data_IF_538951631353
#
_entry.id   IF_538951631353
#
_cell.length_a   1.000
_cell.length_b   1.000
_cell.length_c   1.000
_cell.angle_alpha   90.00
_cell.angle_beta   90.00
_cell.angle_gamma   90.00
#
_symmetry.space_group_name_H-M   'P 1'
#
loop_
_entity.id
_entity.type
_entity.pdbx_description
1 polymer ?
#
# COMPACT_ATOMS: atom_id res chain seq x y z
N UNK A 1 -6.10 14.60 9.60
CA UNK A 1 -6.32 15.53 9.23
C UNK A 1 -4.54 15.61 8.66
N UNK A 2 -4.57 16.24 7.64
CA UNK A 2 -3.20 16.24 6.91
C UNK A 2 -3.32 17.94 6.54
N UNK A 3 -2.46 19.15 6.83
CA UNK A 3 -2.18 20.06 6.50
C UNK A 3 -0.78 20.66 6.29
N UNK A 4 -0.81 21.32 5.54
CA UNK A 4 0.56 22.38 4.98
C UNK A 4 0.55 23.53 4.90
N UNK A 5 1.36 24.06 5.99
CA UNK A 5 1.38 25.77 6.25
C UNK A 5 2.89 26.09 5.59
N UNK A 6 2.49 27.21 4.64
CA UNK A 6 3.21 27.86 4.33
C UNK A 6 4.83 26.89 3.57
N UNK A 7 4.49 25.78 3.26
CA UNK A 7 5.81 24.88 2.46
C UNK A 7 6.09 25.34 1.65
N UNK A 8 7.54 25.53 1.82
CA UNK A 8 8.59 26.08 0.38
C UNK A 8 9.30 24.71 0.22
N UNK A 9 10.16 24.31 -1.11
CA UNK A 9 11.24 23.54 -1.64
C UNK A 9 11.90 24.76 -2.07
N UNK A 10 13.56 24.25 -2.07
CA UNK A 10 14.10 24.68 -3.10
C UNK A 10 14.89 23.83 -3.70
N UNK A 11 15.96 23.49 -4.53
CA UNK A 11 16.73 22.50 -4.91
C UNK A 11 17.84 23.91 -5.68
N UNK A 12 18.78 23.75 -4.88
CA UNK A 12 20.02 24.31 -5.21
C UNK A 12 19.47 26.04 -4.98
N UNK A 13 19.06 26.47 -6.49
CA UNK A 13 19.04 27.74 -6.86
C UNK A 13 17.40 27.81 -6.89
N UNK A 14 16.29 26.51 -7.44
CA UNK A 14 15.42 26.36 -8.04
C UNK A 14 14.05 26.29 -7.08
N UNK A 15 13.83 26.90 -7.10
CA UNK A 15 12.42 27.26 -6.32
C UNK A 15 11.42 26.22 -6.76
N UNK A 16 10.82 24.96 -6.07
CA UNK A 16 9.83 24.38 -6.76
C UNK A 16 8.32 24.39 -6.22
N UNK A 17 8.71 24.31 -4.88
CA UNK A 17 7.61 24.83 -4.23
C UNK A 17 7.79 26.42 -3.22
N UNK A 18 6.34 27.01 -3.42
CA UNK A 18 6.40 28.41 -3.02
C UNK A 18 5.18 28.72 -2.02
N UNK A 19 5.75 28.58 -0.60
CA UNK A 19 4.69 28.70 0.42
C UNK A 19 3.57 28.21 0.11
N UNK A 20 3.22 27.14 0.09
CA UNK A 20 2.19 26.56 -0.33
C UNK A 20 1.65 25.90 1.00
N UNK A 21 0.16 25.99 0.60
CA UNK A 21 -0.54 25.91 2.12
C UNK A 21 -1.86 25.01 1.62
N UNK A 22 -2.32 23.74 2.44
CA UNK A 22 -3.31 23.30 1.68
C UNK A 22 -3.63 21.94 3.34
N UNK A 23 -5.00 21.78 3.16
CA UNK A 23 -5.23 20.56 4.12
C UNK A 23 -6.39 19.82 3.68
N UNK A 24 -6.51 18.34 3.87
CA UNK A 24 -7.06 16.92 3.79
C UNK A 24 -7.48 16.71 4.83
N UNK A 25 -9.27 16.19 4.96
CA UNK A 25 -9.94 15.91 5.96
C UNK A 25 -9.90 14.32 5.76
N UNK A 26 -10.17 13.72 6.74
CA UNK A 26 -10.40 11.84 6.74
C UNK A 26 -11.80 11.22 5.69
N UNK A 27 -11.41 11.39 4.41
CA UNK A 27 -12.74 10.66 3.57
C UNK A 27 -12.64 11.75 2.32
N UNK A 28 -11.72 12.69 2.99
CA UNK A 28 -11.91 13.47 1.57
C UNK A 28 -11.21 13.14 0.46
N UNK A 29 -11.73 13.79 -0.85
CA UNK A 29 -10.89 13.31 -2.47
C UNK A 29 -10.50 14.63 -2.76
N UNK A 30 -9.06 14.91 -3.25
CA UNK A 30 -8.54 16.13 -3.95
C UNK A 30 -7.35 15.41 -4.89
N UNK A 31 -7.76 16.50 -5.90
CA UNK A 31 -7.24 16.70 -7.17
C UNK A 31 -5.68 17.34 -7.05
N UNK A 32 -4.42 17.56 -7.34
CA UNK A 32 -3.39 18.19 -7.16
C UNK A 32 -3.30 18.71 -8.95
N UNK A 33 -3.89 19.83 -9.84
CA UNK A 33 -4.30 20.07 -10.82
C UNK A 33 -3.12 20.74 -10.84
N UNK A 34 -1.59 21.09 -12.58
CA UNK A 34 -0.81 21.85 -12.65
C UNK A 34 0.01 21.05 -14.11
N UNK A 35 0.98 22.41 -14.06
CA UNK A 35 1.54 21.83 -14.97
C UNK A 35 2.73 20.75 -15.08
N UNK A 36 3.36 19.85 -15.44
CA UNK A 36 4.76 19.36 -15.34
C UNK A 36 5.71 20.75 -15.10
N UNK A 37 6.42 20.02 -14.11
CA UNK A 37 7.68 20.78 -13.07
C UNK A 37 7.03 21.27 -11.76
N UNK A 38 5.34 21.66 -11.69
CA UNK A 38 5.10 22.48 -10.54
C UNK A 38 4.75 21.99 -9.45
N UNK A 39 5.93 20.75 -8.75
CA UNK A 39 6.25 20.34 -8.07
C UNK A 39 4.81 19.59 -7.21
N UNK A 40 4.32 19.13 -7.92
CA UNK A 40 3.17 18.12 -7.74
C UNK A 40 3.57 16.46 -6.90
N UNK A 41 4.46 16.23 -7.32
CA UNK A 41 5.17 14.78 -7.14
C UNK A 41 6.20 15.11 -5.79
N UNK A 42 6.63 16.32 -5.95
CA UNK A 42 7.60 16.76 -4.84
C UNK A 42 7.11 17.08 -3.24
N UNK A 43 5.15 17.80 -3.48
CA UNK A 43 4.73 17.29 -2.25
C UNK A 43 4.17 16.11 -2.08
N UNK A 44 4.00 14.89 -2.63
CA UNK A 44 3.93 13.50 -2.41
C UNK A 44 5.74 13.30 -1.57
N UNK A 45 6.56 13.41 -2.24
CA UNK A 45 7.83 12.92 -1.24
C UNK A 45 7.79 13.19 0.10
N UNK A 46 7.88 14.84 0.04
CA UNK A 46 7.76 15.50 1.14
C UNK A 46 6.71 14.92 2.26
N UNK A 47 5.33 14.71 1.52
CA UNK A 47 4.20 13.99 2.54
C UNK A 47 4.69 12.60 3.23
N UNK A 48 4.90 11.71 2.22
CA UNK A 48 5.74 10.55 2.75
C UNK A 48 7.65 10.29 3.59
N UNK A 49 8.18 11.49 3.59
CA UNK A 49 9.42 11.99 4.70
C UNK A 49 10.00 11.34 3.45
N UNK A 50 9.70 11.30 1.86
CA UNK A 50 11.32 10.42 1.21
C UNK A 50 11.78 12.04 0.82
N UNK A 51 11.03 13.27 1.01
CA UNK A 51 11.96 14.52 1.64
C UNK A 51 12.07 15.44 2.22
N UNK A 52 12.61 16.32 2.88
CA UNK A 52 12.46 17.42 3.56
C UNK A 52 11.94 18.66 3.16
N UNK A 53 10.74 19.37 3.61
CA UNK A 53 10.83 21.02 3.48
C UNK A 53 11.62 21.63 3.66
N UNK A 54 12.11 23.37 2.86
CA UNK A 54 12.87 24.01 2.81
C UNK A 54 12.47 24.97 4.09
N UNK A 55 11.26 25.22 3.96
CA UNK A 55 10.53 25.78 4.97
C UNK A 55 8.99 25.96 5.28
N UNK A 56 8.36 26.20 6.14
CA UNK A 56 7.47 25.74 6.69
C UNK A 56 6.62 24.38 7.47
N UNK A 57 5.56 24.29 7.46
CA UNK A 57 5.34 23.18 8.47
C UNK A 57 4.22 22.05 8.10
N UNK A 58 4.18 20.92 8.25
CA UNK A 58 3.28 19.59 7.37
C UNK A 58 3.20 18.99 9.46
N UNK A 59 1.61 19.01 9.37
CA UNK A 59 1.39 18.59 10.37
C UNK A 59 0.11 17.40 10.56
N UNK A 60 0.45 16.13 10.67
CA UNK A 60 -0.18 15.35 10.84
C UNK A 60 -0.91 14.70 12.00
N UNK A 61 -2.28 15.20 12.29
CA UNK A 61 -2.96 14.38 13.26
C UNK A 61 -3.05 13.24 13.50
N UNK A 62 -2.96 12.62 14.65
CA UNK A 62 -3.20 11.05 14.66
C UNK A 62 -1.93 10.12 14.00
N UNK A 63 -1.10 10.34 13.80
CA UNK A 63 0.12 9.47 12.86
C UNK A 63 -1.03 8.98 11.83
N UNK A 64 -0.90 9.02 10.76
CA UNK A 64 -2.09 8.84 9.75
C UNK A 64 -1.14 7.18 8.68
N UNK A 65 -1.60 6.03 8.46
CA UNK A 65 -1.11 5.47 7.73
C UNK A 65 -0.92 6.47 6.34
N UNK A 66 0.12 6.55 5.87
CA UNK A 66 -0.21 6.99 4.53
C UNK A 66 0.34 5.78 3.42
N UNK A 67 -0.16 5.53 2.32
CA UNK A 67 0.50 4.65 1.54
C UNK A 67 0.41 5.54 -0.17
N UNK A 68 1.76 5.17 -1.07
CA UNK A 68 1.43 5.90 -2.09
C UNK A 68 1.71 4.83 -3.17
N UNK A 69 0.67 4.76 -4.23
CA UNK A 69 0.76 4.59 -5.66
C UNK A 69 1.76 5.63 -6.42
N UNK A 70 2.99 4.94 -6.52
CA UNK A 70 3.62 5.72 -7.74
C UNK A 70 3.18 5.71 -9.27
N UNK A 71 3.62 6.03 -10.00
CA UNK A 71 3.31 5.93 -11.48
C UNK A 71 3.74 4.66 -12.34
N UNK A 72 5.24 3.97 -11.20
CA UNK A 72 5.49 3.41 -11.87
C UNK A 72 5.18 1.96 -10.98
N UNK A 73 4.56 1.06 -11.24
CA UNK A 73 3.98 -0.17 -10.03
C UNK A 73 4.66 -1.05 -10.03
N UNK A 74 5.59 -1.74 -9.08
CA UNK A 74 6.07 -2.41 -8.44
C UNK A 74 5.21 -3.48 -8.03
N UNK A 75 5.18 -4.43 -9.15
CA UNK A 75 5.01 -5.68 -9.46
C UNK A 75 5.21 -7.14 -9.47
N UNK A 76 5.71 -7.90 -8.53
CA UNK A 76 6.28 -9.31 -8.64
C UNK A 76 5.63 -10.44 -9.77
N UNK A 77 5.73 -9.71 -11.29
CA UNK A 77 5.30 -10.49 -12.65
C UNK A 77 5.48 -12.23 -12.93
N UNK A 78 6.50 -12.57 -11.47
CA UNK A 78 6.64 -14.25 -11.67
C UNK A 78 5.16 -14.79 -10.28
N UNK A 79 4.66 -13.99 -9.71
CA UNK A 79 3.95 -14.40 -8.17
C UNK A 79 2.38 -14.29 -9.37
N UNK A 80 1.77 -15.11 -8.68
CA UNK A 80 0.04 -15.52 -8.79
C UNK A 80 -0.39 -14.11 -8.21
N UNK A 81 -1.95 -13.65 -9.08
CA UNK A 81 -2.22 -12.47 -7.93
C UNK A 81 -2.06 -12.64 -6.59
N UNK A 82 -2.76 -13.77 -6.10
CA UNK A 82 -2.80 -14.06 -4.90
C UNK A 82 -1.51 -13.62 -4.39
N UNK A 83 -0.52 -14.14 -4.23
CA UNK A 83 0.53 -14.24 -3.37
C UNK A 83 1.19 -12.57 -3.61
N UNK A 84 0.75 -12.14 -4.99
CA UNK A 84 1.36 -10.72 -4.96
C UNK A 84 0.09 -9.88 -3.96
N UNK A 85 -0.97 -10.10 -3.48
CA UNK A 85 -1.76 -9.32 -2.78
C UNK A 85 -1.03 -9.72 -1.53
N UNK A 86 -0.81 -10.75 -1.71
CA UNK A 86 -0.39 -11.15 0.29
C UNK A 86 1.07 -10.33 0.96
N UNK A 87 1.40 -10.65 -0.58
CA UNK A 87 3.08 -9.80 -0.45
C UNK A 87 2.92 -8.35 0.49
N UNK A 88 1.27 -8.03 0.34
CA UNK A 88 1.38 -6.24 1.12
C UNK A 88 1.84 -7.01 2.66
N UNK A 89 1.35 -8.04 3.45
CA UNK A 89 1.50 -8.67 4.63
C UNK A 89 2.69 -8.51 5.09
N UNK A 90 4.10 -7.89 5.00
CA UNK A 90 5.60 -8.65 5.27
C UNK A 90 5.33 -8.79 6.77
N UNK A 91 4.82 -8.02 7.66
CA UNK A 91 4.79 -8.56 8.63
C UNK A 91 4.51 -10.04 9.05
N UNK A 92 3.25 -10.34 9.03
CA UNK A 92 2.45 -11.49 8.87
C UNK A 92 3.60 -12.86 7.99
N UNK A 93 3.85 -12.15 7.22
CA UNK A 93 4.59 -13.57 6.88
C UNK A 93 6.00 -13.38 7.45
N UNK A 94 6.76 -12.91 7.83
CA UNK A 94 8.05 -12.77 8.65
C UNK A 94 7.49 -13.75 9.99
N UNK A 95 6.56 -13.36 10.53
CA UNK A 95 6.22 -14.22 11.53
C UNK A 95 5.69 -15.54 11.13
N UNK A 96 4.74 -16.45 9.69
CA UNK A 96 4.44 -17.18 9.37
C UNK A 96 5.64 -18.44 8.90
N UNK A 97 6.86 -17.94 8.51
CA UNK A 97 8.65 -18.37 7.98
C UNK A 97 8.75 -18.54 9.28
N UNK A 98 9.19 -17.94 10.25
CA UNK A 98 9.47 -18.31 11.29
C UNK A 98 8.66 -19.85 12.18
N UNK A 99 7.32 -19.58 12.28
CA UNK A 99 6.46 -20.43 12.81
C UNK A 99 6.80 -21.82 11.89
N UNK A 100 7.06 -21.87 10.76
CA UNK A 100 7.34 -22.76 9.94
C UNK A 100 9.01 -23.63 10.53
N UNK A 101 9.72 -22.42 10.42
CA UNK A 101 11.18 -23.23 10.78
C UNK A 101 11.35 -23.88 11.96
N UNK A 102 10.37 -23.48 12.96
CA UNK A 102 9.97 -23.61 14.92
C UNK A 102 9.15 -25.10 14.17
N UNK A 103 8.56 -25.68 13.59
CA UNK A 103 7.81 -26.44 13.52
C UNK A 103 8.66 -27.62 12.45
N UNK A 104 9.45 -27.01 11.75
CA UNK A 104 10.58 -27.93 10.73
C UNK A 104 11.56 -28.72 11.72
N UNK A 105 12.20 -27.46 12.75
CA UNK A 105 12.88 -27.93 14.15
C UNK A 105 12.88 -28.98 15.03
N UNK A 106 10.84 -28.91 15.54
CA UNK A 106 10.13 -29.63 16.38
C UNK A 106 10.59 -31.21 15.48
N UNK A 107 9.91 -30.99 14.37
CA UNK A 107 10.01 -32.32 13.69
C UNK A 107 11.09 -33.56 13.40
N UNK A 108 12.28 -32.57 13.20
CA UNK A 108 13.83 -33.32 13.11
C UNK A 108 14.09 -33.91 14.23
N UNK A 109 13.55 -33.40 15.34
CA UNK A 109 14.12 -33.84 17.19
C UNK A 109 13.48 -35.25 17.21
N UNK A 110 14.64 -36.08 18.22
CA UNK A 110 14.18 -37.20 18.85
C UNK A 110 14.15 -36.60 20.47
N UNK A 111 12.66 -36.89 20.44
CA UNK A 111 11.92 -36.49 21.80
C UNK A 111 11.93 -36.77 22.63
N UNK A 112 12.43 -38.20 22.59
CA UNK A 112 13.34 -39.11 23.73
C UNK A 112 14.71 -37.99 24.44
N UNK A 113 15.29 -37.37 23.28
CA UNK A 113 16.74 -37.24 23.88
C UNK A 113 17.14 -35.86 23.98
N UNK A 114 16.14 -35.21 23.83
CA UNK A 114 16.12 -33.87 23.76
C UNK A 114 14.47 -32.82 24.71
N UNK A 115 14.58 -33.12 25.63
CA UNK A 115 12.94 -32.51 25.88
C UNK A 115 13.52 -31.32 26.58
N UNK A 116 14.35 -30.80 26.95
CA UNK A 116 14.15 -29.18 26.93
C UNK A 116 14.82 -28.25 25.58
N UNK A 117 15.14 -28.99 24.60
CA UNK A 117 15.04 -28.07 23.52
C UNK A 117 13.45 -27.64 23.17
N UNK A 118 12.85 -29.46 23.47
CA UNK A 118 11.47 -29.04 22.66
C UNK A 118 10.86 -28.29 23.60
N UNK A 119 10.81 -28.24 25.42
CA UNK A 119 10.22 -27.52 25.79
C UNK A 119 10.52 -25.91 25.35
N UNK A 120 11.72 -25.39 25.02
CA UNK A 120 12.34 -24.05 24.00
C UNK A 120 11.33 -23.85 22.97
N UNK A 121 11.33 -24.93 22.33
CA UNK A 121 10.79 -24.53 20.90
C UNK A 121 9.10 -24.91 21.15
N UNK A 122 8.43 -25.33 21.87
CA UNK A 122 6.94 -25.11 22.07
C UNK A 122 6.77 -23.53 22.39
N UNK A 123 7.44 -22.94 23.51
CA UNK A 123 7.54 -21.01 24.10
C UNK A 123 7.47 -20.52 23.23
N UNK A 124 8.62 -20.99 22.09
CA UNK A 124 8.87 -19.84 20.76
C UNK A 124 7.58 -19.90 20.10
N UNK A 125 7.40 -21.16 19.52
CA UNK A 125 5.87 -21.54 18.89
C UNK A 125 4.76 -20.70 19.34
N UNK A 126 4.60 -20.89 20.53
CA UNK A 126 3.36 -20.26 21.40
C UNK A 126 3.65 -18.90 21.29
N UNK A 127 4.75 -18.11 21.50
CA UNK A 127 5.23 -16.60 21.21
C UNK A 127 4.44 -16.34 19.75
N UNK A 128 5.19 -17.40 18.86
CA UNK A 128 5.14 -16.48 17.49
C UNK A 128 3.88 -16.12 17.13
N UNK A 129 2.75 -17.41 17.50
CA UNK A 129 1.07 -17.76 17.11
C UNK A 129 0.75 -16.86 17.90
N UNK A 130 0.72 -16.33 18.72
CA UNK A 130 -0.24 -15.08 19.42
C UNK A 130 0.49 -14.06 18.82
N UNK A 131 1.62 -13.57 18.24
CA UNK A 131 2.04 -12.41 17.70
C UNK A 131 1.36 -13.11 16.11
N UNK A 132 1.37 -13.78 15.32
CA UNK A 132 0.54 -14.02 14.41
C UNK A 132 -0.91 -14.02 14.18
N UNK A 133 -1.77 -14.11 15.40
CA UNK A 133 -2.77 -13.71 15.83
C UNK A 133 -2.84 -12.50 15.93
N UNK A 134 -2.29 -11.33 17.02
CA UNK A 134 -2.27 -10.25 16.65
C UNK A 134 -1.54 -9.55 15.56
N UNK A 135 -1.51 -9.59 14.72
CA UNK A 135 -1.11 -9.17 13.29
C UNK A 135 -2.00 -9.61 12.60
N UNK A 136 -2.84 -10.52 13.07
CA UNK A 136 -4.46 -10.54 11.96
C UNK A 136 -3.99 -11.86 10.74
N UNK A 137 -3.01 -12.84 11.29
CA UNK A 137 -2.68 -13.65 10.02
C UNK A 137 -3.60 -14.38 9.93
N UNK A 138 -4.55 -14.82 10.54
CA UNK A 138 -5.56 -15.78 10.02
C UNK A 138 -7.13 -15.33 9.36
N UNK A 139 -6.78 -13.89 8.94
CA UNK A 139 -7.65 -12.87 8.34
C UNK A 139 -7.17 -12.63 7.63
N UNK A 140 -5.89 -12.68 7.19
CA UNK A 140 -4.69 -12.32 5.98
C UNK A 140 -5.72 -12.98 4.40
N UNK A 141 -5.43 -14.16 4.55
CA UNK A 141 -5.89 -14.93 3.46
C UNK A 141 -7.49 -14.50 3.21
N UNK A 142 -8.44 -14.47 4.19
CA UNK A 142 -9.76 -13.63 3.79
C UNK A 142 -9.84 -12.33 3.18
N UNK A 143 -8.74 -11.50 3.67
CA UNK A 143 -8.92 -10.13 3.16
C UNK A 143 -8.13 -10.23 1.69
N UNK A 144 -7.50 -11.15 1.57
CA UNK A 144 -6.72 -11.33 0.09
C UNK A 144 -8.42 -11.65 -0.99
N UNK A 145 -9.06 -12.84 -0.06
CA UNK A 145 -10.32 -13.32 -1.26
C UNK A 145 -11.26 -12.31 -1.39
N UNK A 146 -11.55 -11.35 -0.37
CA UNK A 146 -12.36 -9.95 -0.10
C UNK A 146 -11.98 -9.21 -1.27
N UNK A 147 -10.63 -9.17 -1.91
CA UNK A 147 -10.31 -7.99 -2.42
C UNK A 147 -10.75 -8.40 -3.79
N UNK A 148 -10.71 -9.48 -4.19
CA UNK A 148 -9.86 -9.85 -5.64
C UNK A 148 -11.43 -9.44 -6.81
N UNK A 149 -12.38 -9.20 -5.93
CA UNK A 149 -14.09 -9.32 -6.64
C UNK A 149 -13.86 -7.66 -7.13
N UNK A 150 -13.42 -7.30 -6.22
CA UNK A 150 -13.51 -5.78 -6.00
C UNK A 150 -12.04 -5.16 -7.12
N UNK A 151 -11.69 -5.73 -6.85
CA UNK A 151 -10.51 -5.59 -8.23
C UNK A 151 -10.84 -6.05 -9.40
N UNK A 152 -11.60 -6.85 -9.73
CA UNK A 152 -12.48 -6.96 -11.04
C UNK A 152 -12.13 -8.68 -11.24
N UNK A 153 -11.23 -8.91 -10.48
CA UNK A 153 -10.61 -10.61 -10.53
C UNK A 153 -11.68 -11.49 -10.11
N UNK A 154 -11.88 -12.95 -10.56
CA UNK A 154 -12.20 -13.71 -10.51
C UNK A 154 -11.53 -14.49 -9.38
N UNK A 155 -12.47 -15.50 -8.99
CA UNK A 155 -11.67 -16.62 -7.91
C UNK A 155 -10.61 -17.15 -8.68
N UNK A 156 -10.55 -17.31 -9.66
CA UNK A 156 -9.40 -18.50 -10.52
C UNK A 156 -8.58 -17.61 -11.29
N UNK A 157 -8.86 -16.43 -11.39
CA UNK A 157 -7.75 -14.92 -11.68
C UNK A 157 -6.41 -15.05 -10.44
N UNK A 158 -7.20 -15.39 -9.33
CA UNK A 158 -6.17 -15.29 -8.50
C UNK A 158 -5.05 -15.98 -8.30
N UNK A 159 -5.09 -17.47 -9.11
CA UNK A 159 -4.11 -18.32 -9.03
C UNK A 159 -3.12 -17.65 -10.81
N UNK A 160 -3.66 -17.47 -11.57
CA UNK A 160 -3.01 -16.63 -12.48
C UNK A 160 -1.71 -16.20 -12.15
N UNK A 161 -0.54 -16.09 -12.61
CA UNK A 161 0.69 -15.15 -12.88
C UNK A 161 0.24 -13.81 -12.90
N UNK A 162 0.70 -12.82 -12.68
CA UNK A 162 0.35 -11.13 -12.48
C UNK A 162 0.85 -10.64 -14.00
N UNK A 163 2.29 -11.73 -14.32
CA UNK A 163 2.63 -11.20 -15.70
C UNK A 163 2.41 -11.46 -17.23
N UNK A 164 0.82 -12.16 -16.76
CA UNK A 164 0.05 -12.97 -17.76
C UNK A 164 -1.07 -11.78 -18.07
N UNK A 165 -1.15 -10.27 -17.38
CA UNK A 165 -2.41 -9.78 -17.34
C UNK A 165 -1.65 -8.06 -17.98
N UNK A 166 -2.48 -7.70 -18.44
CA UNK A 166 -2.34 -6.46 -19.45
C UNK A 166 -1.47 -5.11 -18.04
N UNK A 167 -1.09 -4.12 -18.26
CA UNK A 167 -0.77 -3.39 -17.53
C UNK A 167 -1.97 -2.52 -16.53
N UNK A 168 -2.60 -2.35 -17.02
CA UNK A 168 -4.02 -1.58 -16.18
C UNK A 168 -4.94 -2.93 -15.28
N UNK A 169 -4.48 -4.25 -15.48
CA UNK A 169 -5.10 -5.37 -14.57
C UNK A 169 -3.93 -5.12 -12.93
N UNK A 170 -2.33 -5.34 -13.57
CA UNK A 170 -1.29 -4.91 -12.75
C UNK A 170 -1.61 -4.12 -11.68
N UNK A 171 -1.84 -2.57 -12.30
CA UNK A 171 -2.57 -1.35 -11.45
C UNK A 171 -3.19 -1.91 -10.52
N UNK A 172 -4.47 -2.53 -10.96
CA UNK A 172 -5.34 -2.93 -9.99
C UNK A 172 -4.96 -4.05 -8.79
N UNK A 173 -3.56 -4.82 -8.94
CA UNK A 173 -3.05 -5.51 -8.57
C UNK A 173 -2.32 -4.87 -7.49
N UNK A 174 -1.54 -3.60 -7.56
CA UNK A 174 -1.08 -2.90 -6.89
C UNK A 174 -1.66 -1.79 -5.89
N UNK A 175 -2.68 -1.32 -6.58
CA UNK A 175 -3.95 -0.77 -5.76
C UNK A 175 -4.39 -1.78 -4.35
N UNK A 176 -4.76 -2.68 -4.85
CA UNK A 176 -5.22 -3.71 -4.12
C UNK A 176 -4.21 -4.02 -2.68
N UNK A 177 -2.76 -4.42 -3.22
CA UNK A 177 -1.52 -4.50 -2.62
C UNK A 177 -2.08 -3.12 -0.94
N UNK A 178 -2.12 -2.10 -1.74
CA UNK A 178 -1.90 -0.73 -0.73
C UNK A 178 -3.15 -0.65 0.07
N UNK A 179 -4.29 -1.27 -0.53
CA UNK A 179 -5.65 -0.91 0.52
C UNK A 179 -5.48 -2.02 1.24
N UNK A 180 -5.01 -3.48 1.11
CA UNK A 180 -5.08 -4.33 2.07
C UNK A 180 -4.08 -3.86 3.37
N UNK A 181 -2.97 -2.67 3.25
CA UNK A 181 -2.67 -2.43 4.42
C UNK A 181 -3.22 -1.13 5.04
N UNK A 182 -4.57 -1.08 4.66
CA UNK A 182 -5.50 0.32 5.67
C UNK A 182 -4.78 1.35 5.51
N UNK A 183 -4.49 1.70 4.74
CA UNK A 183 -4.37 3.29 4.72
C UNK A 183 -5.14 4.40 5.48
N UNK A 184 -4.67 5.18 6.03
CA UNK A 184 -5.77 6.47 6.40
C UNK A 184 -5.70 7.35 4.93
N UNK A 185 -4.90 7.54 4.55
CA UNK A 185 -4.40 8.26 3.48
C UNK A 185 -3.90 7.43 1.88
N UNK A 186 -4.12 7.81 0.89
CA UNK A 186 -3.78 6.76 -0.36
C UNK A 186 -3.52 8.48 -1.55
N UNK A 187 -2.09 7.71 -1.60
CA UNK A 187 -1.62 9.28 -2.87
C UNK A 187 -1.66 8.09 -4.00
N UNK A 188 -1.94 8.77 -4.86
CA UNK A 188 -1.92 8.63 -6.78
C UNK A 188 -1.16 9.39 -7.66
N UNK A 189 -0.19 8.74 -7.46
CA UNK A 189 0.85 9.51 -8.71
C UNK A 189 0.55 9.79 -10.50
N UNK A 190 -0.44 9.99 -10.91
CA UNK A 190 -0.48 9.75 -12.43
C UNK A 190 -0.91 8.36 -12.82
N UNK A 191 -2.11 8.14 -12.26
CA UNK A 191 -2.84 6.98 -12.03
C UNK A 191 -3.39 6.33 -12.78
N UNK A 192 -3.67 7.37 -14.50
CA UNK A 192 -4.25 7.02 -15.20
C UNK A 192 -3.23 6.57 -16.44
N UNK A 193 -1.93 7.30 -16.82
CA UNK A 193 -1.45 6.72 -17.42
C UNK A 193 -0.88 5.87 -17.96
N UNK A 194 -1.22 5.46 -18.94
CA UNK A 194 -0.92 3.94 -20.12
C UNK A 194 -2.07 3.20 -19.47
N UNK A 195 -3.16 3.57 -19.12
CA UNK A 195 -4.75 3.02 -18.77
C UNK A 195 -5.47 3.10 -20.07
N UNK A 196 -6.30 2.39 -20.56
CA UNK A 196 -7.31 2.25 -21.13
C UNK A 196 -8.66 2.73 -20.48
N UNK A 197 -9.65 3.00 -21.39
CA UNK A 197 -10.61 3.88 -20.38
C UNK A 197 -11.47 2.79 -19.55
N UNK A 198 -11.80 1.44 -20.36
CA UNK A 198 -12.55 0.55 -18.90
C UNK A 198 -11.37 0.63 -17.88
N UNK A 199 -10.68 0.70 -17.86
CA UNK A 199 -9.59 0.38 -16.17
C UNK A 199 -9.86 1.95 -15.71
N UNK A 200 -9.71 3.00 -16.31
CA UNK A 200 -9.68 4.08 -15.87
C UNK A 200 -11.74 4.71 -15.23
N UNK A 201 -12.36 4.40 -15.99
CA UNK A 201 -13.25 4.27 -15.25
C UNK A 201 -13.88 3.45 -13.80
N UNK A 202 -13.05 2.17 -14.08
CA UNK A 202 -13.31 1.57 -13.16
C UNK A 202 -12.56 1.89 -11.86
N UNK A 203 -11.36 2.35 -11.84
CA UNK A 203 -10.34 3.23 -11.69
C UNK A 203 -10.97 4.45 -10.48
N UNK A 204 -12.27 5.21 -11.24
CA UNK A 204 -12.85 6.09 -10.82
C UNK A 204 -13.66 5.56 -9.83
N UNK A 205 -14.73 4.58 -10.31
CA UNK A 205 -15.87 4.36 -9.30
C UNK A 205 -15.13 3.63 -8.11
N UNK A 206 -14.12 2.83 -8.22
CA UNK A 206 -13.55 2.10 -7.15
C UNK A 206 -13.42 3.24 -5.90
N UNK A 207 -12.51 4.19 -6.58
CA UNK A 207 -11.85 5.45 -5.66
C UNK A 207 -13.17 6.04 -5.07
N UNK A 208 -14.15 6.25 -5.43
CA UNK A 208 -15.41 6.80 -5.48
C UNK A 208 -16.16 6.06 -3.73
N UNK A 209 -15.72 4.81 -4.02
CA UNK A 209 -16.67 3.94 -3.20
C UNK A 209 -15.34 3.75 -1.87
N UNK A 210 -14.43 4.29 -1.96
CA UNK A 210 -13.24 4.08 -0.90
C UNK A 210 -13.78 4.96 0.56
N UNK A 211 -13.74 4.83 1.56
CA UNK A 211 -13.90 5.50 2.90
C UNK A 211 -12.80 6.35 3.12
N UNK A 212 -11.66 6.08 3.13
CA UNK A 212 -10.02 6.97 3.49
C UNK A 212 -10.33 8.18 2.53
N UNK A 213 -9.48 9.04 2.97
CA UNK A 213 -8.68 10.32 2.35
C UNK A 213 -7.86 9.99 1.01
N UNK A 214 -8.29 10.77 0.15
CA UNK A 214 -7.08 10.15 -1.47
C UNK A 214 -6.91 11.53 -1.89
N UNK A 215 -5.44 12.04 -2.22
CA UNK A 215 -4.87 12.71 -2.84
C UNK A 215 -4.58 12.40 -4.43
N UNK A 216 -4.94 12.66 -5.39
CA UNK A 216 -4.50 12.64 -6.90
C UNK A 216 -4.02 13.44 -7.13
N UNK A 217 -2.71 13.12 -7.87
CA UNK A 217 -2.28 13.54 -9.16
C UNK A 217 -2.73 13.29 -10.35
N UNK A 218 -3.25 14.04 -11.21
CA UNK A 218 -3.68 14.26 -12.28
C UNK A 218 -3.59 14.88 -13.58
N UNK A 219 -3.77 14.79 -14.85
CA UNK A 219 -3.63 15.90 -15.72
C UNK A 219 -5.16 15.56 -16.49
N UNK A 220 -6.04 14.24 -15.93
CA UNK A 220 -7.10 14.06 -16.72
C UNK A 220 -8.00 14.82 -15.56
N UNK A 221 -8.65 15.48 -16.23
CA UNK A 221 -9.89 16.65 -15.02
C UNK A 221 -10.88 15.33 -14.58
N UNK A 222 -11.13 14.38 -15.55
CA UNK A 222 -12.07 13.44 -15.15
C UNK A 222 -12.21 13.04 -13.80
N UNK A 223 -10.91 12.53 -13.41
CA UNK A 223 -10.75 11.93 -11.70
C UNK A 223 -10.97 13.07 -10.87
N UNK A 224 -11.43 14.44 -10.93
CA UNK A 224 -11.51 15.47 -10.64
C UNK A 224 -12.83 15.66 -9.45
N UNK A 225 -13.71 14.70 -10.83
CA UNK A 225 -15.56 15.01 -9.75
C UNK A 225 -15.42 13.42 -9.13
N UNK A 226 -14.87 12.66 -8.29
CA UNK A 226 -14.60 11.45 -7.34
C UNK A 226 -15.26 11.89 -6.05
#
# INVERSE_FOLDING_TARGET
MIRFEGVSKIYSTDVVLKNISWEIKKGEKVGLVGSNGAGKSTQFKILIGEEEQTSGTIIKEGNPKIAHLKQEFDCNLNFSVRQELESSFKDIQIVAIKLLEIENKMKSLDIKKHSDELEKFVNQLAKYQAKFEALGGYKMQSDVEKILPKLGFSIEDGDKLVGNFSGGWQMKVALGKIILQKPDLLLLDEPTNHLDLETIFWLEEYLSSLKIAVIIISHDLSLIHI
#
